data_IF_258412317098
#
_entry.id   IF_258412317098
#
_cell.length_a   1.000
_cell.length_b   1.000
_cell.length_c   1.000
_cell.angle_alpha   90.00
_cell.angle_beta   90.00
_cell.angle_gamma   90.00
#
_symmetry.space_group_name_H-M   'P 1'
#
loop_
_entity.id
_entity.type
_entity.pdbx_description
1 polymer ?
#
# COMPACT_ATOMS: atom_id res chain seq x y z
N UNK A 1 -18.90 29.55 7.68
CA UNK A 1 -17.77 29.24 6.74
C UNK A 1 -18.09 28.35 6.29
N UNK A 2 -18.55 28.24 5.08
CA UNK A 2 -18.10 27.03 4.15
C UNK A 2 -17.11 26.68 3.70
N UNK A 3 -15.69 26.33 3.76
CA UNK A 3 -14.96 26.03 3.11
C UNK A 3 -15.17 24.87 1.76
N UNK A 4 -14.58 25.00 0.65
CA UNK A 4 -14.98 24.66 -0.85
C UNK A 4 -14.40 23.29 -0.87
N UNK A 5 -13.56 22.84 0.28
CA UNK A 5 -12.52 21.71 0.24
C UNK A 5 -13.13 20.82 1.27
N UNK A 6 -13.81 19.48 0.84
CA UNK A 6 -14.56 18.86 1.16
C UNK A 6 -13.28 17.99 2.28
N UNK A 7 -12.92 18.26 3.38
CA UNK A 7 -12.13 17.72 3.87
C UNK A 7 -12.29 16.57 4.91
N UNK A 8 -13.23 15.97 4.72
CA UNK A 8 -13.71 14.75 5.03
C UNK A 8 -14.05 13.50 3.93
N UNK A 9 -12.97 12.63 3.62
CA UNK A 9 -13.06 11.91 3.62
C UNK A 9 -12.86 10.89 4.29
N UNK A 10 -14.36 10.24 4.46
CA UNK A 10 -14.71 9.05 5.23
C UNK A 10 -14.77 8.12 3.90
N UNK A 11 -13.61 7.41 3.89
CA UNK A 11 -14.22 6.51 2.89
C UNK A 11 -13.81 5.55 4.12
N UNK A 12 -15.22 4.86 3.94
CA UNK A 12 -16.05 3.92 4.28
C UNK A 12 -15.33 2.62 3.86
N UNK A 13 -14.46 1.99 4.75
CA UNK A 13 -13.98 0.98 4.53
C UNK A 13 -15.30 -0.44 4.83
N UNK A 14 -15.37 -0.76 3.22
CA UNK A 14 -15.88 -1.79 2.92
C UNK A 14 -15.30 -3.42 3.39
N UNK A 15 -15.80 -3.89 4.21
CA UNK A 15 -15.74 -5.02 4.29
C UNK A 15 -15.90 -6.20 3.17
N UNK A 16 -14.67 -6.59 2.94
CA UNK A 16 -14.78 -7.57 1.78
C UNK A 16 -15.64 -8.60 1.81
N UNK A 17 -16.13 -9.12 0.97
CA UNK A 17 -17.12 -10.50 1.07
C UNK A 17 -17.30 -11.62 1.45
N UNK A 18 -18.01 -11.56 2.24
CA UNK A 18 -18.06 -12.83 3.09
C UNK A 18 -17.76 -14.44 2.26
N UNK A 19 -18.18 -14.58 0.95
CA UNK A 19 -18.05 -15.56 0.34
C UNK A 19 -16.82 -15.47 -0.38
N UNK A 20 -16.34 -14.56 -0.82
CA UNK A 20 -14.93 -14.51 -1.15
C UNK A 20 -13.94 -14.79 -0.67
N UNK A 21 -13.76 -14.46 1.22
CA UNK A 21 -13.57 -14.90 2.30
C UNK A 21 -13.27 -16.18 2.12
N UNK A 22 -14.39 -17.17 2.36
CA UNK A 22 -14.74 -18.71 2.02
C UNK A 22 -13.89 -18.92 0.91
N UNK A 23 -14.46 -18.79 -0.32
CA UNK A 23 -13.30 -19.61 -1.35
C UNK A 23 -11.93 -18.89 -1.18
N UNK A 24 -11.62 -17.96 -0.72
CA UNK A 24 -10.06 -17.99 -0.67
C UNK A 24 -9.63 -19.14 0.07
N UNK A 25 -10.09 -18.95 1.81
CA UNK A 25 -9.69 -20.22 2.38
C UNK A 25 -9.50 -21.29 2.09
N UNK A 26 -11.07 -21.92 1.56
CA UNK A 26 -11.37 -23.08 0.75
C UNK A 26 -10.18 -23.76 0.04
N UNK A 27 -9.94 -22.55 -1.12
CA UNK A 27 -9.31 -23.12 -1.78
C UNK A 27 -7.27 -22.70 -1.62
N UNK A 28 -6.84 -21.81 -0.56
CA UNK A 28 -5.53 -22.70 0.33
C UNK A 28 -5.92 -23.59 0.82
N UNK A 29 -6.80 -23.76 1.84
CA UNK A 29 -6.43 -25.22 2.06
C UNK A 29 -7.07 -26.35 1.70
N UNK A 30 -7.58 -26.27 -0.14
CA UNK A 30 -7.41 -27.56 -0.83
C UNK A 30 -5.66 -27.48 -1.06
N UNK A 31 -4.95 -26.11 -1.79
CA UNK A 31 -3.89 -26.57 -2.13
C UNK A 31 -2.55 -26.84 -0.91
N UNK A 32 -2.89 -26.34 -0.23
CA UNK A 32 -2.34 -27.03 1.32
C UNK A 32 -2.21 -28.69 1.54
N UNK A 33 -3.76 -28.87 1.22
CA UNK A 33 -4.10 -30.42 1.30
C UNK A 33 -3.32 -31.49 0.27
N UNK A 34 -2.89 -31.12 -1.19
CA UNK A 34 -2.98 -31.87 -2.30
C UNK A 34 -1.43 -31.47 -2.22
N UNK A 35 -0.70 -30.54 -1.74
CA UNK A 35 0.66 -29.95 -1.92
C UNK A 35 1.49 -30.93 -1.20
N UNK A 36 1.16 -32.27 -0.50
CA UNK A 36 1.97 -33.36 -0.20
C UNK A 36 2.04 -34.33 -0.51
N UNK A 37 1.48 -34.32 -2.23
CA UNK A 37 1.33 -35.51 -3.11
C UNK A 37 1.63 -35.08 -4.18
N UNK A 38 2.55 -33.99 -4.39
CA UNK A 38 4.06 -33.32 -5.16
C UNK A 38 5.37 -34.13 -4.62
N UNK A 39 5.12 -34.50 -3.67
CA UNK A 39 6.19 -35.45 -2.39
C UNK A 39 6.01 -36.99 -2.45
N UNK A 40 5.12 -37.51 -3.29
CA UNK A 40 4.59 -38.69 -2.68
C UNK A 40 4.14 -38.74 -1.53
N UNK A 41 3.94 -38.06 -1.15
CA UNK A 41 2.64 -38.22 0.64
C UNK A 41 1.91 -38.38 0.15
N UNK A 42 0.64 -38.76 1.41
CA UNK A 42 -0.31 -39.53 1.23
C UNK A 42 -1.07 -37.33 1.76
N UNK A 43 -2.13 -37.29 0.61
CA UNK A 43 -2.93 -36.21 0.54
C UNK A 43 -3.60 -36.01 1.95
N UNK A 44 -3.23 -34.75 2.40
CA UNK A 44 -3.72 -34.29 4.07
C UNK A 44 -5.53 -33.89 4.15
N UNK A 45 -6.49 -35.59 4.03
CA UNK A 45 -7.25 -35.38 4.04
C UNK A 45 -8.43 -34.41 4.99
N UNK A 46 -7.36 -34.40 6.26
CA UNK A 46 -8.10 -33.31 7.10
C UNK A 46 -8.36 -31.74 6.59
N UNK A 47 -7.13 -31.31 5.96
CA UNK A 47 -7.16 -30.21 5.31
C UNK A 47 -8.29 -30.22 3.93
N UNK A 48 -8.45 -31.55 3.28
CA UNK A 48 -9.27 -31.11 2.10
C UNK A 48 -10.61 -30.74 2.55
N UNK A 49 -11.01 -31.51 3.53
CA UNK A 49 -12.54 -31.89 4.06
C UNK A 49 -12.37 -30.66 5.00
N UNK A 50 -12.03 -29.74 5.92
CA UNK A 50 -11.92 -28.58 6.05
C UNK A 50 -11.58 -27.25 5.02
N UNK A 51 -10.99 -27.79 4.43
CA UNK A 51 -11.34 -26.45 2.58
C UNK A 51 -12.67 -26.67 2.27
N UNK A 52 -13.13 -27.95 1.74
CA UNK A 52 -14.42 -28.25 1.22
C UNK A 52 -15.69 -28.08 1.94
N UNK A 53 -15.59 -27.76 3.46
CA UNK A 53 -16.59 -27.18 4.38
C UNK A 53 -16.45 -25.83 4.47
N UNK A 54 -15.27 -25.38 4.29
CA UNK A 54 -15.05 -23.53 3.96
C UNK A 54 -15.47 -23.72 2.59
N UNK A 55 -15.49 -23.94 1.76
CA UNK A 55 -16.35 -23.89 0.53
C UNK A 55 -17.64 -23.51 0.36
N UNK A 56 -18.16 -25.07 0.65
CA UNK A 56 -19.80 -25.01 1.38
C UNK A 56 -20.28 -24.43 1.64
N UNK A 57 -19.51 -23.74 3.30
CA UNK A 57 -20.28 -22.74 3.79
C UNK A 57 -20.46 -21.09 3.46
N UNK A 58 -19.29 -21.15 2.42
CA UNK A 58 -19.08 -19.70 1.57
C UNK A 58 -20.33 -19.69 0.81
N UNK A 59 -20.76 -21.10 0.17
CA UNK A 59 -21.60 -21.12 -1.07
C UNK A 59 -22.79 -20.93 -0.29
N UNK A 60 -23.23 -21.44 0.80
CA UNK A 60 -24.11 -21.60 1.23
C UNK A 60 -25.05 -21.25 2.39
N UNK A 61 -23.81 -20.37 3.14
CA UNK A 61 -24.29 -20.05 4.61
C UNK A 61 -23.33 -18.79 4.88
N UNK A 62 -23.16 -17.38 4.02
CA UNK A 62 -21.66 -16.84 3.88
C UNK A 62 -21.65 -16.18 5.54
N UNK A 63 -22.83 -15.55 5.58
CA UNK A 63 -23.23 -14.69 7.34
C UNK A 63 -22.48 -15.55 8.38
N UNK A 64 -22.42 -17.29 8.37
CA UNK A 64 -21.57 -18.02 9.32
C UNK A 64 -20.49 -17.59 9.12
N UNK A 65 -19.76 -17.19 8.15
CA UNK A 65 -17.72 -16.90 8.06
C UNK A 65 -18.24 -15.39 8.33
N UNK A 66 -19.02 -14.27 8.75
CA UNK A 66 -18.89 -13.02 8.60
C UNK A 66 -18.17 -12.81 10.30
N UNK A 67 -17.92 -13.32 11.30
CA UNK A 67 -17.50 -12.76 12.37
C UNK A 67 -15.63 -13.20 12.17
N UNK A 68 -15.54 -14.32 11.58
CA UNK A 68 -14.41 -14.93 11.14
C UNK A 68 -13.51 -13.79 9.92
N UNK A 69 -14.45 -13.48 8.60
CA UNK A 69 -14.06 -12.62 7.90
C UNK A 69 -13.58 -11.14 8.56
N UNK A 70 -14.66 -10.70 9.78
CA UNK A 70 -14.39 -9.86 10.30
C UNK A 70 -12.96 -9.69 11.18
N UNK A 71 -12.64 -10.92 12.18
CA UNK A 71 -11.27 -10.93 13.15
C UNK A 71 -9.86 -11.43 11.33
N UNK A 72 -10.27 -11.66 10.62
CA UNK A 72 -9.26 -11.68 9.61
C UNK A 72 -8.89 -10.78 8.59
N UNK A 73 -10.10 -9.34 8.75
CA UNK A 73 -10.03 -8.09 8.28
C UNK A 73 -9.36 -7.10 9.22
N UNK A 74 -9.46 -7.57 10.39
CA UNK A 74 -9.22 -6.73 11.09
C UNK A 74 -7.17 -6.56 11.72
N UNK A 75 -7.09 -8.28 11.39
CA UNK A 75 -5.72 -8.53 11.03
C UNK A 75 -5.26 -7.98 10.48
N UNK A 76 -5.31 -8.38 8.80
CA UNK A 76 -5.29 -7.92 7.57
C UNK A 76 -4.60 -6.06 7.90
N UNK A 77 -5.62 -5.17 8.71
CA UNK A 77 -5.39 -3.63 8.72
C UNK A 77 -4.22 -3.45 9.94
N UNK A 78 -3.82 -4.56 10.91
CA UNK A 78 -3.15 -4.71 11.66
C UNK A 78 -1.72 -4.69 11.00
N UNK A 79 -1.57 -5.69 10.35
CA UNK A 79 -0.70 -6.30 9.29
C UNK A 79 -0.39 -4.90 8.56
N UNK A 80 -0.91 -4.44 7.64
CA UNK A 80 -0.91 -2.82 7.14
C UNK A 80 -0.39 -1.71 7.69
N UNK A 81 -0.74 -1.85 8.58
CA UNK A 81 0.09 -0.87 9.37
C UNK A 81 1.33 -0.90 9.74
N UNK A 82 1.98 -2.37 9.87
CA UNK A 82 2.96 -3.01 10.03
C UNK A 82 3.87 -3.08 8.68
N UNK A 83 3.10 -3.14 7.51
CA UNK A 83 4.06 -3.50 6.55
C UNK A 83 3.82 -2.12 5.48
N UNK A 84 3.01 -1.45 5.39
CA UNK A 84 3.32 -0.49 4.78
C UNK A 84 4.68 0.93 5.21
N UNK A 85 4.83 1.11 6.72
CA UNK A 85 6.39 1.81 7.08
C UNK A 85 7.26 0.94 6.64
N UNK A 86 6.93 -0.50 7.03
CA UNK A 86 8.28 -1.31 6.68
C UNK A 86 8.71 -1.11 4.78
N UNK A 87 7.11 -1.22 3.91
CA UNK A 87 7.55 -1.06 2.91
C UNK A 87 8.46 0.18 2.34
N UNK A 88 8.16 1.58 2.95
CA UNK A 88 7.82 2.82 2.23
C UNK A 88 9.15 2.87 2.68
N UNK A 89 9.79 2.12 4.25
CA UNK A 89 11.40 2.14 4.49
C UNK A 89 12.24 1.51 3.57
N UNK A 90 11.54 0.20 2.91
CA UNK A 90 12.56 -0.27 1.98
C UNK A 90 12.68 0.71 0.67
N UNK A 91 11.32 0.90 0.38
CA UNK A 91 11.64 2.13 -0.82
C UNK A 91 12.60 3.10 -0.92
N UNK A 92 12.93 3.77 0.93
CA UNK A 92 13.58 4.46 1.33
C UNK A 92 15.04 4.42 1.29
N UNK A 93 15.72 3.57 1.63
CA UNK A 93 16.85 2.56 1.23
C UNK A 93 17.11 1.81 0.66
N UNK A 94 16.29 1.37 -0.54
CA UNK A 94 16.42 0.93 -1.94
C UNK A 94 16.89 1.77 -2.67
N UNK A 95 15.70 2.32 -2.97
CA UNK A 95 15.75 3.90 -4.07
C UNK A 95 16.16 5.11 -3.71
N UNK A 96 15.97 5.69 -2.66
CA UNK A 96 15.88 6.96 -2.55
C UNK A 96 17.52 7.27 -1.79
N UNK A 97 18.25 6.58 -1.12
CA UNK A 97 19.35 6.27 -0.01
C UNK A 97 20.28 6.11 -1.44
N UNK A 98 20.72 5.04 -1.90
CA UNK A 98 21.36 4.68 -2.83
C UNK A 98 21.75 6.34 -4.20
N UNK A 99 20.51 6.76 -4.46
CA UNK A 99 20.55 7.71 -5.46
C UNK A 99 21.13 8.88 -5.07
N UNK A 100 20.59 9.07 -3.59
CA UNK A 100 21.73 10.19 -2.31
C UNK A 100 22.81 10.19 -2.75
N UNK A 101 23.44 8.87 -2.61
CA UNK A 101 24.91 8.34 -2.40
C UNK A 101 25.35 8.70 -3.70
N UNK A 102 25.08 8.08 -4.66
CA UNK A 102 25.59 8.49 -6.02
C UNK A 102 25.61 10.06 -6.35
N UNK A 103 24.39 10.84 -6.22
CA UNK A 103 24.65 11.92 -6.59
C UNK A 103 25.78 13.02 -5.39
N UNK A 104 25.91 12.00 -4.09
CA UNK A 104 26.78 12.83 -3.36
C UNK A 104 28.25 12.97 -3.84
N UNK A 105 28.13 11.47 -4.73
CA UNK A 105 29.63 10.94 -5.01
C UNK A 105 29.64 11.97 -6.50
N UNK A 106 28.76 12.23 -7.39
CA UNK A 106 29.15 12.88 -8.37
C UNK A 106 28.83 14.69 -8.03
N UNK A 107 29.20 15.07 -6.99
CA UNK A 107 29.34 16.15 -6.59
C UNK A 107 28.21 17.08 -7.18
N UNK A 108 27.00 16.28 -7.32
CA UNK A 108 25.75 17.44 -7.58
C UNK A 108 24.90 17.95 -6.43
N UNK A 109 24.97 19.06 -6.37
CA UNK A 109 24.36 19.83 -5.49
C UNK A 109 23.25 20.33 -6.27
N UNK A 110 21.76 19.64 -5.94
CA UNK A 110 20.22 20.05 -6.91
C UNK A 110 20.13 21.43 -6.12
N UNK A 111 20.31 21.87 -4.34
CA UNK A 111 19.58 22.10 -3.42
C UNK A 111 20.82 23.35 -3.29
N UNK A 112 21.43 23.40 -4.06
CA UNK A 112 22.34 24.36 -3.53
C UNK A 112 22.98 24.65 -2.26
N UNK A 113 22.71 23.77 -1.56
CA UNK A 113 23.25 23.64 -0.37
C UNK A 113 24.62 24.19 0.21
N UNK A 114 25.57 24.00 -0.70
CA UNK A 114 27.08 24.63 -0.18
C UNK A 114 26.89 26.51 -0.17
N UNK A 115 27.46 26.40 1.01
CA UNK A 115 27.44 27.68 1.26
C UNK A 115 28.68 28.14 1.26
N UNK A 116 28.72 29.56 -0.17
CA UNK A 116 29.38 30.24 -0.62
C UNK A 116 29.44 32.07 0.29
N UNK A 117 30.87 31.63 0.94
CA UNK A 117 31.19 32.78 1.69
C UNK A 117 31.72 34.22 0.99
N UNK A 118 32.17 34.32 -0.65
CA UNK A 118 32.06 34.76 -1.40
C UNK A 118 31.10 35.26 -2.57
N UNK A 119 30.00 34.96 -2.42
CA UNK A 119 28.76 35.41 -3.22
C UNK A 119 28.14 36.57 -2.81
N UNK A 120 27.86 37.20 -3.36
CA UNK A 120 27.04 38.60 -3.05
C UNK A 120 25.50 38.70 -2.45
N UNK A 121 25.39 37.24 -3.53
CA UNK A 121 23.78 36.81 -2.83
C UNK A 121 23.16 35.51 -3.28
N UNK A 122 22.64 34.96 -2.56
CA UNK A 122 21.81 33.69 -2.99
C UNK A 122 20.95 33.79 -3.76
N UNK A 123 20.56 34.95 -3.86
CA UNK A 123 18.98 35.25 -4.85
C UNK A 123 19.16 34.63 -6.11
N UNK A 124 18.26 33.42 -6.69
CA UNK A 124 18.21 33.50 -8.30
C UNK A 124 17.07 33.88 -8.78
N UNK A 125 17.79 34.68 -9.79
CA UNK A 125 17.13 35.30 -10.28
C UNK A 125 16.44 34.76 -11.60
N UNK A 126 15.03 34.83 -11.69
CA UNK A 126 14.16 33.83 -12.62
C UNK A 126 13.60 35.23 -13.71
N UNK A 127 13.85 34.68 -14.72
CA UNK A 127 13.49 35.58 -16.26
C UNK A 127 11.45 35.03 -15.87
N UNK A 128 10.75 36.49 -16.06
CA UNK A 128 9.84 36.23 -16.24
C UNK A 128 9.48 35.39 -17.88
N UNK A 129 8.45 34.13 -17.27
CA UNK A 129 7.63 33.70 -18.24
C UNK A 129 6.84 34.15 -18.92
N UNK A 130 6.51 34.18 -20.05
CA UNK A 130 5.47 34.62 -20.88
C UNK A 130 3.93 34.09 -20.21
N UNK A 131 3.72 33.06 -19.69
CA UNK A 131 3.04 32.30 -19.11
C UNK A 131 2.31 32.77 -17.80
N UNK A 132 3.55 33.35 -17.53
CA UNK A 132 3.26 33.86 -15.77
C UNK A 132 2.26 35.52 -15.63
N UNK A 133 2.90 36.36 -16.80
CA UNK A 133 2.24 37.57 -16.97
C UNK A 133 0.50 37.80 -16.85
N UNK A 134 -0.16 36.10 -17.24
CA UNK A 134 -1.63 35.84 -17.46
C UNK A 134 -2.07 35.19 -16.67
N UNK A 135 -1.35 34.33 -15.83
CA UNK A 135 -1.82 33.26 -14.55
C UNK A 135 -2.63 34.26 -13.08
N UNK A 136 -2.35 35.37 -13.27
CA UNK A 136 -2.57 36.31 -12.15
C UNK A 136 -4.12 36.96 -12.37
N UNK A 137 -4.59 36.74 -13.33
CA UNK A 137 -5.59 37.79 -13.92
C UNK A 137 -7.00 37.47 -13.49
N UNK A 138 -7.66 36.42 -12.28
CA UNK A 138 -8.30 36.37 -11.77
C UNK A 138 -8.29 35.97 -10.37
N UNK A 139 -7.70 37.20 -9.61
CA UNK A 139 -6.98 36.74 -7.96
C UNK A 139 -8.50 37.19 -7.08
N UNK A 140 -9.55 37.91 -7.34
CA UNK A 140 -10.42 38.37 -6.69
C UNK A 140 -12.07 37.66 -7.62
#
# INVERSE_FOLDING_TARGET
MQTHENVSSFRKIVLGSNQKFGLTFGFVLALLGVWPMVHHHSPRWILLAIGAIFAALALFMPDRLSPLNRAWFKFGMLLNRVVNPLIMGLMFFAAVTPLGWVMRKTGSDLLNLKIRPDAKSYWIVREPSPEAENAMTKQF
#
